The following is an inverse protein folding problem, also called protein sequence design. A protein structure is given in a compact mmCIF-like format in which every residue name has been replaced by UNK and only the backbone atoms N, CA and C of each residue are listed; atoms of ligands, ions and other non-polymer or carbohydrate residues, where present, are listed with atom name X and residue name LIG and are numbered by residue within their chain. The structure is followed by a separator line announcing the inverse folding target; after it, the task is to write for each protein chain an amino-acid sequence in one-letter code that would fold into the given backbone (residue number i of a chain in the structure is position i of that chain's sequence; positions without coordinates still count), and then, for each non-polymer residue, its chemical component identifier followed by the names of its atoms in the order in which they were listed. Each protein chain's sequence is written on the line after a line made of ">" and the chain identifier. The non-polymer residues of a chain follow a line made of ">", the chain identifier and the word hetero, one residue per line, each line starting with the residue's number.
data_IF_485487706255
#
_entry.id   IF_485487706255
#
_cell.length_a   1.000
_cell.length_b   1.000
_cell.length_c   1.000
_cell.angle_alpha   90.00
_cell.angle_beta   90.00
_cell.angle_gamma   90.00
#
_symmetry.space_group_name_H-M   'P 1'
#
loop_
_entity.id
_entity.type
_entity.pdbx_description
1 polymer ?
#
# COMPACT_ATOMS: atom_id res chain seq x y z
N UNK A 1 16.64 -20.35 17.94
CA UNK A 1 15.25 -19.87 16.69
C UNK A 1 15.48 -18.37 17.30
N UNK A 2 15.45 -17.68 16.62
CA UNK A 2 15.63 -15.99 16.78
C UNK A 2 14.42 -15.56 15.38
N UNK A 3 13.38 -14.64 15.76
CA UNK A 3 12.31 -14.25 15.02
C UNK A 3 11.40 -12.80 15.71
N UNK A 4 11.19 -11.82 14.49
CA UNK A 4 10.28 -10.78 15.12
C UNK A 4 9.05 -10.93 14.34
N UNK A 5 7.61 -10.34 14.99
CA UNK A 5 6.76 -10.47 14.58
C UNK A 5 6.28 -8.77 13.95
N UNK A 6 6.00 -8.74 12.85
CA UNK A 6 5.14 -7.20 12.65
C UNK A 6 4.09 -6.95 11.69
N UNK A 7 3.29 -5.93 11.99
CA UNK A 7 2.11 -5.46 11.17
C UNK A 7 2.04 -4.44 11.11
N UNK A 8 2.53 -2.99 10.84
CA UNK A 8 2.27 -1.68 10.36
C UNK A 8 2.88 -0.63 11.83
N UNK A 9 3.75 -1.52 12.52
CA UNK A 9 4.48 -1.36 13.96
C UNK A 9 5.40 -1.07 13.72
N UNK A 10 6.26 -1.26 12.99
CA UNK A 10 7.88 -1.12 12.43
C UNK A 10 8.14 -0.44 11.40
N UNK A 11 9.62 -0.03 10.95
CA UNK A 11 9.99 0.66 9.96
C UNK A 11 10.29 -0.49 8.83
N UNK A 12 8.97 -1.16 8.44
CA UNK A 12 9.54 -2.35 7.92
C UNK A 12 8.68 -1.71 6.30
N UNK A 13 8.97 -2.37 5.09
CA UNK A 13 8.33 -2.16 3.97
C UNK A 13 7.23 -3.15 3.34
N UNK A 14 6.76 -3.68 4.39
CA UNK A 14 5.57 -4.83 4.01
C UNK A 14 4.97 -4.79 2.55
N UNK A 15 4.57 -3.53 2.00
CA UNK A 15 3.71 -4.16 0.81
C UNK A 15 5.11 -4.60 -0.47
N UNK A 16 6.27 -4.13 0.04
CA UNK A 16 7.27 -4.32 -1.13
C UNK A 16 8.07 -5.97 -0.35
N UNK A 17 8.14 -6.34 0.70
CA UNK A 17 8.08 -7.56 1.12
C UNK A 17 7.55 -8.64 0.48
N UNK A 18 6.25 -7.97 0.66
CA UNK A 18 4.73 -9.22 0.45
C UNK A 18 4.59 -9.46 -1.21
N UNK A 19 5.37 -8.03 -2.06
CA UNK A 19 5.34 -8.51 -4.07
C UNK A 19 6.55 -9.45 -3.77
N UNK A 20 7.85 -9.44 -3.33
CA UNK A 20 8.65 -10.24 -3.22
C UNK A 20 8.16 -11.90 -2.61
N UNK A 21 7.37 -12.06 -1.66
CA UNK A 21 7.01 -12.91 -1.43
C UNK A 21 6.19 -13.67 -2.41
N UNK A 22 5.58 -13.08 -3.36
CA UNK A 22 4.60 -13.58 -4.53
C UNK A 22 3.31 -13.56 -3.86
N UNK A 23 2.99 -12.78 -3.14
CA UNK A 23 1.83 -12.48 -2.19
C UNK A 23 0.64 -11.65 -3.39
N UNK A 24 1.73 -11.00 -4.18
CA UNK A 24 0.65 -9.78 -5.29
C UNK A 24 1.72 -8.83 -5.85
N UNK A 25 1.23 -7.95 -6.47
CA UNK A 25 1.84 -6.79 -7.28
C UNK A 25 1.26 -4.99 -6.68
N UNK A 26 2.40 -4.82 -6.80
CA UNK A 26 1.70 -2.90 -6.03
C UNK A 26 1.15 -2.28 -7.50
N UNK A 27 -0.03 -1.99 -6.80
CA UNK A 27 -0.97 -1.26 -8.28
C UNK A 27 -0.56 0.14 -8.30
N UNK A 28 -0.90 0.74 -9.49
CA UNK A 28 -0.30 2.13 -9.59
C UNK A 28 -1.14 3.30 -8.38
N UNK A 29 -1.80 2.95 -7.48
CA UNK A 29 -2.04 3.37 -6.02
C UNK A 29 -1.15 2.81 -5.32
N UNK A 30 -0.52 2.15 -4.90
CA UNK A 30 0.80 1.83 -4.31
C UNK A 30 -0.08 1.19 -3.22
N UNK A 31 -0.68 0.47 -3.15
CA UNK A 31 -1.05 -0.54 -2.41
C UNK A 31 -0.71 -2.28 -3.66
N UNK A 32 -0.70 -2.95 -2.38
CA UNK A 32 -0.51 -4.53 -3.02
C UNK A 32 -2.30 -4.99 -3.51
N UNK A 33 -1.90 -5.68 -4.60
CA UNK A 33 -3.21 -6.28 -4.91
C UNK A 33 -2.80 -7.98 -5.31
N UNK A 34 -3.69 -9.33 -5.20
CA UNK A 34 -3.44 -10.09 -4.55
C UNK A 34 -4.53 -10.47 -6.13
N UNK A 35 -4.46 -11.40 -6.74
CA UNK A 35 -5.20 -11.83 -7.89
C UNK A 35 -6.83 -12.38 -7.44
N UNK A 36 -6.74 -12.77 -6.22
CA UNK A 36 -8.32 -13.64 -5.63
C UNK A 36 -8.38 -12.81 -4.69
N UNK A 37 -7.81 -11.62 -3.72
CA UNK A 37 -8.68 -11.22 -2.77
C UNK A 37 -8.40 -9.28 -3.14
N UNK A 38 -8.15 -9.01 -4.66
CA UNK A 38 -7.24 -7.28 -4.89
C UNK A 38 -6.89 -6.72 -3.78
N UNK A 39 -7.33 -5.66 -3.47
CA UNK A 39 -6.70 -5.22 -2.26
C UNK A 39 -6.60 -4.97 -1.18
N UNK A 40 -7.90 -5.35 -1.04
CA UNK A 40 -8.25 -5.71 0.56
C UNK A 40 -8.02 -6.81 1.87
N UNK A 41 -7.02 -6.76 2.24
CA UNK A 41 -6.33 -7.30 3.22
C UNK A 41 -5.28 -6.93 3.98
N UNK A 42 -4.91 -7.13 5.20
CA UNK A 42 -3.97 -7.03 5.56
C UNK A 42 -2.66 -7.71 5.41
N UNK A 43 -1.67 -6.78 6.03
CA UNK A 43 -0.16 -7.17 5.72
C UNK A 43 0.54 -7.91 6.83
N UNK A 44 0.98 -8.73 7.41
CA UNK A 44 2.05 -9.03 7.83
C UNK A 44 3.31 -9.71 7.75
N UNK A 45 4.76 -9.24 8.91
CA UNK A 45 5.34 -10.28 8.41
C UNK A 45 6.13 -10.77 9.64
N UNK A 46 6.74 -11.93 9.52
CA UNK A 46 7.79 -12.84 10.30
C UNK A 46 8.95 -12.99 10.20
N UNK A 47 9.62 -12.17 10.78
CA UNK A 47 11.15 -12.31 10.40
C UNK A 47 12.01 -13.39 11.32
N UNK A 48 12.88 -14.61 10.28
CA UNK A 48 12.99 -15.67 11.20
C UNK A 48 14.44 -16.00 10.37
N UNK A 49 15.58 -16.68 11.75
CA UNK A 49 16.62 -17.29 11.19
C UNK A 49 16.22 -18.42 10.57
N UNK A 50 15.19 -19.12 10.07
CA UNK A 50 14.99 -20.31 10.11
C UNK A 50 15.19 -20.39 8.04
N UNK A 51 16.16 -21.33 7.82
CA UNK A 51 16.39 -21.62 5.99
C UNK A 51 14.71 -22.41 5.45
N UNK A 52 13.97 -20.97 5.35
CA UNK A 52 12.95 -21.30 4.43
C UNK A 52 12.76 -21.38 2.76
N UNK A 53 12.26 -22.18 2.24
CA UNK A 53 12.58 -21.99 0.62
C UNK A 53 11.97 -20.36 0.56
N UNK A 54 11.84 -19.89 -0.90
CA UNK A 54 12.24 -18.76 -0.95
C UNK A 54 11.09 -18.99 -2.19
N UNK A 55 10.01 -17.98 -2.24
CA UNK A 55 8.96 -17.87 -3.31
C UNK A 55 9.69 -17.10 -4.49
N UNK A 56 8.83 -17.17 -5.70
CA UNK A 56 8.73 -16.85 -6.84
C UNK A 56 7.78 -15.25 -6.72
N UNK A 57 7.88 -13.94 -6.82
CA UNK A 57 7.48 -12.95 -7.15
C UNK A 57 6.39 -13.15 -7.94
N UNK A 58 5.25 -12.49 -7.74
CA UNK A 58 4.01 -12.50 -8.72
C UNK A 58 4.58 -11.61 -9.92
N UNK A 59 2.83 -12.35 -11.02
CA UNK A 59 3.17 -11.92 -12.57
C UNK A 59 2.95 -9.99 -12.16
N UNK A 60 3.33 -9.28 -13.02
CA UNK A 60 2.39 -7.93 -12.86
C UNK A 60 1.28 -7.59 -13.72
N UNK A 61 0.27 -6.89 -13.16
CA UNK A 61 -1.19 -6.48 -13.94
C UNK A 61 -1.59 -5.14 -14.62
N UNK A 62 -1.22 -4.01 -14.07
CA UNK A 62 -1.34 -2.97 -13.66
C UNK A 62 -1.85 -2.07 -15.16
N UNK A 63 -1.00 -2.66 -16.28
CA UNK A 63 -1.15 -2.43 -17.98
C UNK A 63 -1.84 -0.77 -17.93
N UNK A 64 -2.21 -0.54 -19.16
CA UNK A 64 -2.76 0.62 -19.10
C UNK A 64 -4.23 1.43 -18.56
N UNK A 65 -4.08 0.80 -17.33
CA UNK A 65 -5.42 0.91 -16.35
C UNK A 65 -4.99 2.31 -15.62
N UNK A 66 -5.24 3.03 -15.38
CA UNK A 66 -5.65 4.83 -15.01
C UNK A 66 -6.87 5.00 -13.76
N UNK A 67 -7.88 3.54 -13.94
CA UNK A 67 -8.57 4.14 -12.89
C UNK A 67 -8.87 4.54 -11.18
N UNK A 68 -7.52 4.78 -10.91
CA UNK A 68 -7.15 4.95 -9.12
C UNK A 68 -7.06 6.52 -9.44
N UNK A 69 -6.13 6.48 -10.63
CA UNK A 69 -5.39 7.84 -10.83
C UNK A 69 -6.42 9.01 -11.02
N UNK A 70 -7.70 8.51 -12.19
CA UNK A 70 -8.98 9.19 -12.23
C UNK A 70 -9.54 9.35 -10.82
N UNK A 71 -10.05 8.15 -10.27
CA UNK A 71 -10.94 8.30 -9.36
C UNK A 71 -10.44 8.89 -7.87
N UNK A 72 -9.10 9.20 -7.70
CA UNK A 72 -8.76 10.47 -6.50
C UNK A 72 -9.25 11.59 -6.44
N UNK A 73 -10.35 11.67 -5.34
CA UNK A 73 -10.97 13.12 -5.29
C UNK A 73 -9.99 13.89 -4.93
N UNK A 74 -8.97 13.47 -4.34
CA UNK A 74 -7.55 14.92 -3.84
C UNK A 74 -6.92 15.06 -5.01
N UNK A 75 -6.37 14.12 -6.11
CA UNK A 75 -5.16 14.08 -7.25
C UNK A 75 -4.20 13.15 -6.05
N UNK A 76 -4.02 12.99 -4.82
CA UNK A 76 -3.23 12.39 -4.47
C UNK A 76 -2.38 11.56 -4.87
N UNK A 77 -2.43 10.61 -5.83
CA UNK A 77 -2.02 9.77 -6.48
C UNK A 77 -1.45 10.36 -7.81
N UNK A 78 -0.03 10.67 -7.82
CA UNK A 78 0.55 12.45 -8.21
C UNK A 78 0.94 11.72 -9.69
N UNK A 79 1.71 10.51 -9.72
CA UNK A 79 2.24 9.64 -10.85
C UNK A 79 1.62 8.20 -11.07
N UNK A 80 1.74 7.11 -11.69
CA UNK A 80 1.78 5.92 -11.27
C UNK A 80 2.56 5.62 -10.50
N UNK A 81 2.39 4.73 -8.71
CA UNK A 81 3.00 4.16 -8.12
C UNK A 81 3.74 5.26 -7.04
N UNK A 82 3.27 6.56 -7.13
CA UNK A 82 3.34 7.26 -6.41
C UNK A 82 1.97 8.27 -5.82
N UNK A 83 2.24 8.22 -4.33
CA UNK A 83 1.41 9.07 -4.04
C UNK A 83 1.47 10.04 -3.08
N UNK A 84 1.38 11.09 -3.14
CA UNK A 84 1.54 12.75 -2.22
C UNK A 84 0.44 12.65 -0.84
N UNK A 85 1.47 12.16 0.06
CA UNK A 85 0.65 11.63 1.23
C UNK A 85 -0.01 12.89 1.82
N UNK A 86 0.20 14.17 1.17
CA UNK A 86 -0.27 15.73 1.67
C UNK A 86 -1.41 16.33 1.50
N UNK A 87 -1.90 15.57 0.23
CA UNK A 87 -3.33 15.79 -0.33
C UNK A 87 -3.92 14.34 -0.09
N UNK A 88 -3.63 13.57 0.39
CA UNK A 88 -4.32 12.04 0.73
C UNK A 88 -5.30 12.11 2.04
N UNK A 89 -6.59 11.64 1.66
CA UNK A 89 -7.49 11.81 2.78
C UNK A 89 -7.16 10.47 3.74
N UNK A 90 -7.31 9.82 3.02
CA UNK A 90 -6.53 8.73 4.68
C UNK A 90 -5.46 9.31 5.37
N UNK A 91 -4.36 9.77 4.96
CA UNK A 91 -3.07 10.56 5.88
C UNK A 91 -3.90 11.77 6.58
N UNK A 92 -4.94 12.67 5.95
CA UNK A 92 -5.53 13.77 6.80
C UNK A 92 -6.41 13.20 8.00
N UNK A 93 -7.06 12.17 7.78
CA UNK A 93 -7.88 11.50 8.59
C UNK A 93 -7.59 10.79 9.80
N UNK A 94 -6.36 9.86 9.63
CA UNK A 94 -5.88 9.06 10.46
C UNK A 94 -4.08 9.97 11.25
N UNK A 95 -3.71 10.03 10.28
CA UNK A 95 -2.22 10.75 10.90
C UNK A 95 -1.95 12.39 11.01
N UNK A 96 -3.31 13.18 10.58
CA UNK A 96 -2.46 14.65 10.69
C UNK A 96 -3.21 14.66 12.03
N UNK A 97 -1.51 15.39 12.51
CA UNK A 97 -2.65 16.05 14.00
C UNK A 97 -3.04 17.26 13.55
N UNK A 98 -4.06 17.68 13.44
CA UNK A 98 -4.79 19.27 13.65
C UNK A 98 -6.09 19.29 12.86
N UNK A 99 -6.84 20.29 12.09
CA UNK A 99 -7.28 20.69 11.62
C UNK A 99 -7.06 20.40 10.08
N UNK A 100 -8.07 19.39 8.95
CA UNK A 100 -7.59 19.19 7.60
C UNK A 100 -8.21 20.61 7.00
N UNK A 101 -7.37 21.11 6.50
CA UNK A 101 -7.04 22.01 4.94
C UNK A 101 -8.47 22.36 4.69
N UNK A 102 -8.63 23.63 4.16
CA UNK A 102 -10.08 23.84 3.63
C UNK A 102 -10.40 23.58 2.12
N UNK A 103 -8.98 23.24 1.48
CA UNK A 103 -9.67 22.81 0.10
C UNK A 103 -9.43 21.36 -0.04
N UNK A 104 -9.46 20.10 1.18
CA UNK A 104 -9.53 18.83 1.06
C UNK A 104 -10.61 18.83 1.71
N UNK A 105 -11.18 19.31 2.49
CA UNK A 105 -12.69 19.04 2.85
C UNK A 105 -13.74 18.85 2.56
N UNK A 106 -13.95 19.44 1.16
CA UNK A 106 -15.14 18.85 0.81
C UNK A 106 -15.11 17.20 -0.13
N UNK A 107 -13.86 17.35 -0.63
CA UNK A 107 -13.53 15.65 -1.19
C UNK A 107 -13.56 14.50 0.28
N UNK A 108 -14.10 14.43 1.17
CA UNK A 108 -13.98 13.72 2.65
C UNK A 108 -15.40 13.45 2.53
N UNK A 109 -16.56 13.48 1.49
CA UNK A 109 -17.92 13.06 1.68
C UNK A 109 -18.60 14.38 2.55
#
# INVERSE_FOLDING_TARGET
>A
FGYRVFSDSAPVLEKALAQQAGLGWIGKHSNLINSKAGSWFFLGEVYTDLPLPVDAPAGFHCGSCSACLTACPTQAIVAPFQVDARRCISYHTIELHGPIPLQFRRAMG
#
